data_IF_426213262220
#
_entry.id   IF_426213262220
#
_cell.length_a   1.000
_cell.length_b   1.000
_cell.length_c   1.000
_cell.angle_alpha   90.00
_cell.angle_beta   90.00
_cell.angle_gamma   90.00
#
_symmetry.space_group_name_H-M   'P 1'
#
loop_
_entity.id
_entity.type
_entity.pdbx_description
1 polymer ?
#
# COMPACT_ATOMS: atom_id res chain seq x y z
N UNK A 1 -16.48 0.54 -10.62
CA UNK A 1 -15.46 0.15 -10.68
C UNK A 1 -14.09 0.81 -10.13
N UNK A 2 -13.42 0.64 -8.81
CA UNK A 2 -11.66 1.53 -8.41
C UNK A 2 -11.07 1.19 -9.44
N UNK A 3 -10.22 2.28 -9.94
CA UNK A 3 -9.66 2.56 -11.36
C UNK A 3 -8.68 1.58 -11.26
N UNK A 4 -7.87 1.25 -9.81
CA UNK A 4 -6.38 0.47 -9.43
C UNK A 4 -6.39 -0.79 -9.62
N UNK A 5 -8.35 -1.17 -9.82
CA UNK A 5 -8.53 -2.87 -9.62
C UNK A 5 -8.87 -2.99 -10.95
N UNK A 6 -8.42 -4.40 -11.24
CA UNK A 6 -9.12 -5.12 -12.50
C UNK A 6 -10.61 -5.58 -12.40
N UNK A 7 -10.88 -5.17 -13.44
CA UNK A 7 -12.59 -5.67 -13.68
C UNK A 7 -12.82 -7.43 -13.83
N UNK A 8 -13.17 -7.75 -13.03
CA UNK A 8 -12.99 -9.78 -12.79
C UNK A 8 -14.41 -9.78 -13.60
N UNK A 9 -14.79 -10.81 -14.30
CA UNK A 9 -16.18 -11.41 -14.71
C UNK A 9 -16.89 -11.94 -13.61
N UNK A 10 -18.42 -11.70 -13.23
CA UNK A 10 -18.74 -12.59 -12.24
C UNK A 10 -18.07 -14.40 -12.58
N UNK A 11 -18.14 -14.85 -11.65
CA UNK A 11 -18.02 -16.39 -10.99
C UNK A 11 -16.34 -16.62 -11.88
N UNK A 12 -15.54 -15.30 -12.72
CA UNK A 12 -14.03 -15.97 -12.52
C UNK A 12 -13.10 -15.59 -11.44
N UNK A 13 -12.03 -16.17 -11.68
CA UNK A 13 -11.02 -15.90 -11.23
C UNK A 13 -9.53 -15.70 -11.57
N UNK A 14 -8.93 -14.66 -11.42
CA UNK A 14 -7.78 -14.25 -12.04
C UNK A 14 -6.66 -14.05 -11.18
N UNK A 15 -5.54 -15.04 -11.54
CA UNK A 15 -4.33 -14.52 -10.74
C UNK A 15 -3.73 -13.54 -10.65
N UNK A 16 -3.69 -13.33 -9.55
CA UNK A 16 -2.42 -11.57 -9.44
C UNK A 16 -1.19 -12.31 -9.78
N UNK A 17 -0.42 -11.53 -10.95
CA UNK A 17 1.21 -11.64 -11.06
C UNK A 17 2.18 -10.78 -10.22
N UNK A 18 1.76 -9.92 -9.53
CA UNK A 18 2.24 -8.83 -8.84
C UNK A 18 2.22 -9.43 -7.25
N UNK A 19 3.08 -10.14 -6.27
CA UNK A 19 3.19 -10.93 -5.08
C UNK A 19 3.03 -9.06 -4.59
N UNK A 20 3.05 -8.28 -4.63
CA UNK A 20 3.19 -7.01 -4.01
C UNK A 20 1.49 -6.69 -3.92
N UNK A 21 0.78 -6.73 -4.75
CA UNK A 21 -1.21 -6.60 -5.06
C UNK A 21 -1.82 -7.38 -3.94
N UNK A 22 -1.46 -7.00 -2.69
CA UNK A 22 -2.89 -7.26 -1.92
C UNK A 22 -3.71 -5.98 -1.51
N UNK A 23 -4.95 -5.76 -1.60
CA UNK A 23 -5.76 -4.59 -0.92
C UNK A 23 -6.49 -5.12 0.11
N UNK A 24 -6.60 -4.69 1.44
CA UNK A 24 -7.20 -4.66 2.84
C UNK A 24 -8.14 -4.86 2.79
N UNK A 25 -8.72 -3.79 2.19
CA UNK A 25 -10.31 -3.42 2.62
C UNK A 25 -11.29 -4.70 2.14
N UNK A 26 -11.07 -6.02 1.37
CA UNK A 26 -11.68 -6.99 1.57
C UNK A 26 -10.74 -8.05 1.20
N UNK A 27 -10.72 -9.36 1.99
CA UNK A 27 -9.58 -10.15 1.36
C UNK A 27 -10.08 -11.57 2.28
N UNK A 28 -10.22 -12.54 1.58
CA UNK A 28 -10.17 -13.97 2.45
C UNK A 28 -9.11 -15.14 1.71
N UNK A 29 -8.51 -16.33 3.34
CA UNK A 29 -7.55 -16.70 2.45
C UNK A 29 -7.85 -17.61 4.10
N UNK A 30 -7.12 -19.26 3.60
CA UNK A 30 -7.68 -20.25 4.71
C UNK A 30 -6.93 -20.17 6.33
N UNK A 31 -7.27 -20.01 7.46
CA UNK A 31 -7.00 -20.18 8.37
C UNK A 31 -5.62 -20.77 8.75
N UNK A 32 -5.11 -21.69 8.04
CA UNK A 32 -4.19 -22.33 8.14
C UNK A 32 -2.83 -21.66 7.13
N UNK A 33 -3.61 -20.74 6.52
CA UNK A 33 -2.59 -19.83 5.77
C UNK A 33 -2.25 -18.94 6.29
N UNK A 34 -3.26 -17.85 7.13
CA UNK A 34 -2.95 -16.72 8.02
C UNK A 34 -1.75 -17.56 9.09
N UNK A 35 -1.94 -18.57 9.45
CA UNK A 35 -1.14 -18.97 11.10
C UNK A 35 0.14 -19.18 10.22
N UNK A 36 -0.05 -19.94 9.50
CA UNK A 36 1.57 -20.43 8.49
C UNK A 36 2.17 -18.84 8.26
N UNK A 37 1.55 -17.90 7.65
CA UNK A 37 2.34 -16.59 7.99
C UNK A 37 2.57 -15.74 8.90
N UNK A 38 2.18 -16.03 9.94
CA UNK A 38 2.37 -14.95 10.88
C UNK A 38 0.77 -14.04 11.14
N UNK A 39 0.31 -13.70 9.97
CA UNK A 39 -1.51 -12.56 10.41
C UNK A 39 -0.69 -11.06 9.68
N UNK A 40 -0.87 -10.39 10.13
CA UNK A 40 -0.40 -9.10 9.93
C UNK A 40 0.81 -8.69 10.51
N UNK A 41 1.48 -7.51 10.43
CA UNK A 41 2.59 -7.47 11.01
C UNK A 41 2.31 -6.09 12.10
N UNK A 42 2.30 -6.44 13.25
CA UNK A 42 1.26 -5.21 13.98
C UNK A 42 2.56 -4.27 14.61
N UNK A 43 4.25 -4.45 13.68
CA UNK A 43 5.03 -3.42 13.94
C UNK A 43 4.35 -2.42 12.92
N UNK A 44 3.76 -2.75 12.07
CA UNK A 44 3.46 -1.39 11.15
C UNK A 44 2.40 -0.69 11.66
N UNK A 45 2.60 0.57 11.93
CA UNK A 45 1.58 1.60 12.38
C UNK A 45 1.96 2.46 11.41
N UNK A 46 0.11 2.48 11.75
CA UNK A 46 -0.56 4.34 11.17
C UNK A 46 -0.95 3.83 10.02
N UNK A 47 0.24 4.39 8.98
CA UNK A 47 -0.44 3.97 7.41
C UNK A 47 0.32 3.29 6.47
N UNK A 48 -0.29 2.33 5.58
CA UNK A 48 0.24 1.59 4.54
C UNK A 48 1.72 0.84 4.98
N UNK A 49 2.03 -0.28 3.73
CA UNK A 49 3.00 -1.46 3.60
C UNK A 49 2.35 -2.70 4.49
N UNK A 50 1.30 -2.79 5.37
CA UNK A 50 1.41 -3.91 5.91
C UNK A 50 0.25 -4.47 5.01
N UNK A 51 -0.33 -4.12 4.56
CA UNK A 51 -1.03 -5.33 3.05
C UNK A 51 0.39 -5.68 1.91
N UNK A 52 1.08 -4.90 1.92
CA UNK A 52 2.10 -4.98 1.06
C UNK A 52 2.94 -6.47 1.80
N UNK A 53 3.06 -6.05 2.74
CA UNK A 53 4.21 -7.57 3.42
C UNK A 53 3.14 -8.37 3.46
N UNK A 54 2.12 -9.02 3.80
CA UNK A 54 1.37 -9.92 4.34
C UNK A 54 1.48 -10.52 3.01
N UNK A 55 1.26 -9.52 1.53
CA UNK A 55 1.41 -10.50 -0.10
C UNK A 55 2.95 -10.82 0.27
N UNK A 56 3.71 -10.00 0.34
CA UNK A 56 5.16 -10.81 0.27
C UNK A 56 5.29 -11.90 0.66
N UNK A 57 4.94 -11.69 2.15
CA UNK A 57 5.22 -13.54 3.01
C UNK A 57 4.21 -14.36 2.42
N UNK A 58 3.04 -14.12 1.88
CA UNK A 58 1.98 -15.26 1.69
C UNK A 58 2.92 -15.84 -0.04
N UNK A 59 3.25 -14.56 -0.29
CA UNK A 59 4.31 -15.53 -2.12
C UNK A 59 5.55 -15.98 -1.71
N UNK A 60 6.32 -15.35 -0.51
CA UNK A 60 7.44 -16.47 -0.03
C UNK A 60 7.01 -17.73 0.11
N UNK A 61 6.08 -17.94 0.78
CA UNK A 61 5.51 -19.32 1.24
C UNK A 61 4.56 -19.78 -0.21
N UNK A 62 4.84 -19.29 -1.28
CA UNK A 62 4.18 -20.23 -2.11
C UNK A 62 2.49 -19.84 -2.32
N UNK A 63 1.85 -19.35 -1.70
CA UNK A 63 1.04 -19.37 -1.44
C UNK A 63 -0.16 -18.00 -2.80
N UNK A 64 -0.62 -18.69 -3.57
CA UNK A 64 -0.85 -17.17 -4.91
C UNK A 64 -1.89 -16.79 -4.25
N UNK A 65 -2.00 -15.20 -5.08
CA UNK A 65 -3.24 -14.54 -4.69
C UNK A 65 -3.95 -14.23 -5.69
N UNK A 66 -5.40 -13.84 -5.70
CA UNK A 66 -6.07 -13.95 -6.88
C UNK A 66 -7.19 -12.96 -7.01
N UNK A 67 -7.84 -12.63 -8.11
CA UNK A 67 -8.80 -11.59 -7.85
C UNK A 67 -10.04 -12.17 -8.15
N UNK A 68 -11.28 -12.09 -7.39
CA UNK A 68 -12.14 -12.55 -7.33
C UNK A 68 -13.57 -11.96 -7.56
N UNK A 69 -14.17 -12.70 -8.89
CA UNK A 69 -15.29 -11.65 -9.46
C UNK A 69 -16.33 -12.40 -8.90
N UNK A 70 -17.47 -11.20 -8.93
CA UNK A 70 -19.05 -11.73 -8.54
C UNK A 70 -19.08 -11.42 -6.93
N UNK A 71 -18.18 -11.54 -6.15
CA UNK A 71 -17.83 -11.24 -4.77
C UNK A 71 -17.57 -9.09 -4.37
N UNK A 72 -18.53 -8.71 -4.40
CA UNK A 72 -18.71 -7.11 -3.98
C UNK A 72 -18.52 -6.79 -3.21
N UNK A 73 -17.60 -5.92 -2.73
CA UNK A 73 -17.27 -4.82 -1.48
C UNK A 73 -17.42 -3.50 -1.93
N UNK A 74 -18.20 -2.46 -1.18
CA UNK A 74 -18.31 -1.39 -1.20
C UNK A 74 -17.70 -0.62 -0.30
N UNK A 75 -16.56 0.13 -1.00
CA UNK A 75 -15.99 1.05 -0.41
C UNK A 75 -16.41 2.71 -0.61
N UNK A 76 -17.13 3.00 1.01
CA UNK A 76 -17.66 4.53 0.93
C UNK A 76 -16.73 5.65 0.40
N UNK A 77 -17.09 6.34 -0.48
CA UNK A 77 -16.33 7.21 -0.75
C UNK A 77 -15.41 8.77 0.57
N UNK A 78 -14.65 8.63 0.54
CA UNK A 78 -13.82 9.85 1.16
C UNK A 78 -13.03 11.11 0.62
N UNK A 79 -12.94 12.29 1.06
CA UNK A 79 -11.55 13.05 0.73
C UNK A 79 -10.33 12.54 1.07
N UNK A 80 -9.37 12.64 0.08
CA UNK A 80 -7.93 11.81 -0.07
C UNK A 80 -6.96 12.94 -0.11
N UNK A 81 -5.91 12.85 0.44
CA UNK A 81 -4.79 14.02 0.13
C UNK A 81 -3.86 13.12 -1.10
N UNK A 82 -3.67 13.93 -2.36
CA UNK A 82 -2.58 13.44 -3.24
C UNK A 82 -1.70 14.58 -3.24
N UNK A 83 -0.25 14.51 -3.04
CA UNK A 83 -0.11 13.47 -2.46
C UNK A 83 -0.91 12.73 -0.47
N UNK A 84 -0.17 11.86 0.09
CA UNK A 84 -0.96 11.30 1.30
C UNK A 84 -0.37 11.84 2.27
N UNK A 85 -0.08 13.22 2.63
CA UNK A 85 0.62 13.93 3.28
C UNK A 85 0.75 14.22 4.94
N UNK A 86 -0.40 13.72 5.08
CA UNK A 86 -1.17 13.83 6.04
C UNK A 86 -0.64 12.37 7.10
N UNK A 87 0.03 11.54 6.61
CA UNK A 87 0.75 10.00 6.51
C UNK A 87 2.02 10.05 6.54
N UNK A 88 3.04 11.51 6.31
CA UNK A 88 3.91 11.60 6.11
C UNK A 88 5.06 10.35 6.53
N UNK A 89 4.97 11.05 7.97
CA UNK A 89 5.72 9.98 8.86
C UNK A 89 5.62 8.51 9.02
N UNK A 90 4.09 8.11 9.12
CA UNK A 90 3.76 6.43 8.83
C UNK A 90 4.24 5.84 7.63
N UNK A 91 4.11 6.65 6.74
CA UNK A 91 4.44 6.05 5.31
C UNK A 91 5.86 5.78 5.49
N UNK A 92 7.10 7.04 5.32
CA UNK A 92 8.55 6.89 5.54
C UNK A 92 9.18 5.38 6.99
N UNK A 93 8.32 4.87 7.51
CA UNK A 93 8.73 4.41 8.41
C UNK A 93 8.34 3.03 7.96
N UNK A 94 7.15 3.07 7.31
CA UNK A 94 6.78 1.75 6.94
C UNK A 94 7.45 1.27 5.56
N UNK A 95 7.43 2.25 5.05
CA UNK A 95 8.85 1.96 4.07
C UNK A 95 9.81 1.28 4.08
N UNK A 96 10.84 1.87 5.30
CA UNK A 96 11.66 1.58 5.95
C UNK A 96 11.83 0.30 6.53
N UNK A 97 10.66 0.00 7.02
CA UNK A 97 10.99 -1.53 7.83
C UNK A 97 10.45 -2.38 6.48
N UNK A 98 9.66 -2.50 5.52
CA UNK A 98 9.69 -3.22 4.13
C UNK A 98 10.76 -3.56 3.93
N UNK A 99 11.22 -2.41 3.35
CA UNK A 99 12.78 -2.31 2.50
C UNK A 99 13.62 -3.61 3.51
N UNK A 100 13.73 -3.09 4.97
CA UNK A 100 14.79 -4.21 5.69
C UNK A 100 14.13 -5.60 5.73
N UNK A 101 12.91 -6.15 6.09
CA UNK A 101 12.39 -7.08 5.96
C UNK A 101 12.34 -7.79 4.26
N UNK A 102 12.00 -7.12 3.57
CA UNK A 102 12.06 -7.83 2.03
C UNK A 102 13.17 -7.12 0.86
N UNK A 103 14.11 -6.44 1.28
CA UNK A 103 15.19 -6.13 0.40
C UNK A 103 14.62 -5.03 -0.92
N UNK A 104 13.75 -4.15 -0.89
CA UNK A 104 13.22 -3.43 -1.51
C UNK A 104 12.30 -2.64 -1.26
N UNK A 105 11.64 -1.54 -1.90
CA UNK A 105 11.01 -0.66 -1.60
C UNK A 105 9.26 -1.11 -1.93
N UNK A 106 8.85 -0.70 -0.68
CA UNK A 106 7.04 -0.66 -0.87
C UNK A 106 6.39 0.79 -1.34
N UNK A 107 5.52 1.22 -1.81
CA UNK A 107 4.47 2.18 -1.73
C UNK A 107 5.54 3.41 -2.91
N UNK A 108 6.41 3.21 -3.19
CA UNK A 108 7.36 3.56 -4.56
C UNK A 108 6.54 4.80 -5.01
N UNK A 109 5.24 4.74 -5.37
CA UNK A 109 4.52 6.03 -6.07
C UNK A 109 4.11 7.01 -5.12
N UNK A 110 3.97 6.95 -3.76
CA UNK A 110 3.87 8.28 -2.73
C UNK A 110 5.36 8.88 -2.12
N UNK A 111 6.63 7.61 -2.41
CA UNK A 111 7.98 8.01 -1.74
C UNK A 111 8.59 8.91 -3.04
N UNK A 112 8.19 8.70 -4.53
CA UNK A 112 8.21 9.52 -5.44
C UNK A 112 7.24 10.82 -5.59
N UNK A 113 6.43 10.96 -5.00
CA UNK A 113 5.53 12.01 -4.80
C UNK A 113 5.73 12.86 -3.70
N UNK A 114 6.42 12.37 -2.67
CA UNK A 114 7.52 12.92 -1.54
C UNK A 114 8.62 13.36 -1.78
N UNK A 115 9.22 13.03 -2.97
CA UNK A 115 10.63 13.44 -3.15
C UNK A 115 10.26 14.91 -4.60
N UNK A 116 9.26 14.36 -5.04
CA UNK A 116 9.39 15.52 -6.26
C UNK A 116 8.51 16.47 -5.90
N UNK A 117 8.24 16.78 -4.49
CA UNK A 117 7.97 18.06 -3.72
C UNK A 117 8.86 18.60 -3.08
N UNK A 118 10.11 17.49 -2.71
CA UNK A 118 11.30 18.41 -2.29
C UNK A 118 10.85 17.95 -0.16
N UNK A 119 10.64 16.81 0.05
CA UNK A 119 10.16 16.23 1.37
C UNK A 119 11.62 15.38 2.10
N UNK A 120 11.86 14.54 1.12
CA UNK A 120 12.66 13.19 0.98
C UNK A 120 13.61 13.64 -0.54
N UNK A 121 14.97 13.10 0.03
CA UNK A 121 15.74 12.62 -1.19
C UNK A 121 15.36 11.38 -0.96
N UNK A 122 15.27 10.58 -2.19
CA UNK A 122 14.96 9.31 -2.67
C UNK A 122 15.27 9.04 -3.98
N UNK A 123 15.25 7.62 -4.39
CA UNK A 123 14.53 6.89 -5.86
C UNK A 123 14.28 5.41 -5.54
N UNK A 124 14.53 4.82 -6.30
CA UNK A 124 14.27 3.47 -6.05
C UNK A 124 15.96 2.85 -5.65
N UNK A 125 16.78 2.69 -5.93
CA UNK A 125 18.24 2.17 -5.70
C UNK A 125 18.72 2.95 -4.94
N UNK A 126 17.88 4.01 -3.81
CA UNK A 126 18.39 4.45 -2.38
C UNK A 126 18.91 3.75 -1.67
N UNK A 127 19.92 3.15 -0.83
CA UNK A 127 19.60 2.49 0.68
C UNK A 127 18.60 2.40 1.91
N UNK A 128 18.11 3.77 1.68
CA UNK A 128 17.66 4.39 2.53
C UNK A 128 16.83 5.99 2.30
N UNK A 129 15.36 6.14 3.23
CA UNK A 129 14.60 7.27 2.76
C UNK A 129 15.57 8.77 3.29
N UNK A 130 16.13 9.55 2.90
CA UNK A 130 16.50 11.42 4.13
C UNK A 130 15.57 12.30 3.63
N UNK A 131 15.18 12.60 4.84
CA UNK A 131 13.99 13.51 5.32
C UNK A 131 14.97 15.15 4.76
N UNK A 132 14.36 15.51 4.20
CA UNK A 132 15.00 16.85 4.04
C UNK A 132 14.29 17.80 4.65
N UNK A 133 12.94 17.92 4.52
CA UNK A 133 11.97 18.57 5.60
C UNK A 133 10.92 17.76 6.06
N UNK A 134 9.89 18.27 6.61
CA UNK A 134 8.33 17.71 6.88
C UNK A 134 7.69 18.79 6.02
N UNK A 135 6.41 18.42 5.70
CA UNK A 135 4.96 19.13 5.25
C UNK A 135 4.57 19.89 6.26
N UNK A 136 4.32 21.31 5.65
CA UNK A 136 3.58 22.42 6.63
C UNK A 136 1.94 21.82 6.67
N UNK A 137 1.57 22.56 7.56
CA UNK A 137 0.27 22.41 7.65
C UNK A 137 -0.82 22.77 6.22
N UNK A 138 0.29 24.12 5.60
CA UNK A 138 -0.77 24.23 4.84
C UNK A 138 -0.61 23.34 3.70
N UNK A 139 0.55 23.21 3.47
CA UNK A 139 1.36 21.91 2.25
C UNK A 139 -0.23 20.63 2.78
N UNK A 140 -0.54 20.34 3.39
CA UNK A 140 -1.20 19.02 4.08
C UNK A 140 -2.45 19.49 3.08
N UNK A 141 -3.22 20.83 4.06
CA UNK A 141 -4.56 21.19 3.34
C UNK A 141 -4.53 21.05 2.47
N UNK A 142 -3.21 21.92 1.50
CA UNK A 142 -4.07 21.92 -0.39
C UNK A 142 -3.68 20.88 -1.31
N UNK A 143 -2.94 19.49 -0.31
CA UNK A 143 -3.36 18.28 -0.88
C UNK A 143 -4.73 17.56 -0.97
N UNK A 144 -5.56 18.42 0.38
CA UNK A 144 -7.22 17.34 -0.02
C UNK A 144 -7.62 17.55 -1.00
N UNK A 145 -7.73 16.25 -1.93
CA UNK A 145 -8.67 16.42 -2.86
C UNK A 145 -10.27 15.44 -2.82
N UNK A 146 -11.35 16.44 -2.32
CA UNK A 146 -12.60 15.49 -2.40
C UNK A 146 -13.18 15.27 -3.31
N UNK A 147 -12.88 14.84 -4.68
CA UNK A 147 -13.15 14.36 -5.94
C UNK A 147 -12.51 13.34 -6.27
N UNK A 148 -11.19 13.07 -5.76
CA UNK A 148 -10.38 12.68 -6.43
C UNK A 148 -10.96 10.48 -5.35
N UNK A 149 -11.02 9.69 -6.51
CA UNK A 149 -10.79 8.31 -6.42
C UNK A 149 -10.15 7.08 -5.12
N UNK A 150 -9.08 7.91 -5.23
CA UNK A 150 -7.97 7.45 -4.17
C UNK A 150 -6.56 8.37 -4.20
N UNK A 151 -5.55 7.96 -2.96
CA UNK A 151 -3.66 9.17 -3.26
C UNK A 151 -3.18 8.05 -3.65
#
# INVERSE_FOLDING_TARGET
>A
AHPARPAIPPDALRREADPGQLWGLSFALPARSWRAVGGMDEAYRGYGGEETDLAARLAASGLPTYWVGGARAYHQHHPVHVPPLQHFEPILANATRFRRAHGRWCMTYWLGQFEAVGLIAWDADSPAIRVIRHPSTAEIAAALRPDALFS
#
